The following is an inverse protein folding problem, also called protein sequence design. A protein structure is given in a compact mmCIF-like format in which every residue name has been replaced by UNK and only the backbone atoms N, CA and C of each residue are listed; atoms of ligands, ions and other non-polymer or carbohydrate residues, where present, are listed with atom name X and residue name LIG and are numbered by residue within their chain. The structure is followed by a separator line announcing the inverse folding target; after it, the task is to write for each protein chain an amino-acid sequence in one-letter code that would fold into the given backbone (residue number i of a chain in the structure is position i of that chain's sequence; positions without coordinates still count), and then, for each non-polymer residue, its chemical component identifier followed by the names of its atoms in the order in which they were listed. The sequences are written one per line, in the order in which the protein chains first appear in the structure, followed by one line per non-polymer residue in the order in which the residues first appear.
data_IF_238557995455
#
_entry.id   IF_238557995455
#
_cell.length_a   1.000
_cell.length_b   1.000
_cell.length_c   1.000
_cell.angle_alpha   90.00
_cell.angle_beta   90.00
_cell.angle_gamma   90.00
#
_symmetry.space_group_name_H-M   'P 1'
#
loop_
_entity.id
_entity.type
_entity.pdbx_description
1 polymer ?
#
# COMPACT_ATOMS: atom_id res chain seq x y z
N UNK A 1 5.91 -28.95 10.71
CA UNK A 1 5.73 -27.06 11.37
C UNK A 1 5.60 -25.85 10.48
N UNK A 2 6.05 -26.37 9.21
CA UNK A 2 5.10 -25.23 8.04
C UNK A 2 3.37 -25.31 7.94
N UNK A 3 3.32 -26.45 7.99
CA UNK A 3 1.07 -26.21 7.74
C UNK A 3 0.90 -25.96 8.33
N UNK A 4 0.80 -25.36 9.87
CA UNK A 4 0.39 -24.77 10.63
C UNK A 4 -0.08 -23.02 10.59
N UNK A 5 1.36 -23.06 9.91
CA UNK A 5 1.23 -20.99 9.25
C UNK A 5 0.43 -21.25 7.86
N UNK A 6 0.09 -21.85 7.45
CA UNK A 6 -0.66 -21.50 6.13
C UNK A 6 -2.33 -21.68 6.81
N UNK A 7 -2.36 -22.60 7.30
CA UNK A 7 -3.96 -22.54 8.48
C UNK A 7 -4.28 -21.04 9.37
N UNK A 8 -3.03 -20.66 9.75
CA UNK A 8 -3.37 -19.54 10.63
C UNK A 8 -3.61 -18.21 9.84
N UNK A 9 -2.61 -18.04 8.82
CA UNK A 9 -2.90 -17.40 7.65
C UNK A 9 -4.36 -17.44 7.14
N UNK A 10 -4.54 -18.33 6.62
CA UNK A 10 -6.23 -18.52 6.33
C UNK A 10 -7.38 -17.60 7.49
N UNK A 11 -7.05 -18.33 8.66
CA UNK A 11 -7.81 -17.71 9.54
C UNK A 11 -7.46 -16.20 9.77
N UNK A 12 -6.87 -15.57 10.18
CA UNK A 12 -5.97 -14.38 9.90
C UNK A 12 -6.77 -13.76 8.82
N UNK A 13 -6.93 -14.17 7.32
CA UNK A 13 -7.63 -13.87 5.76
C UNK A 13 -9.02 -13.78 6.40
N UNK A 14 -9.31 -14.22 7.07
CA UNK A 14 -10.92 -14.82 6.67
C UNK A 14 -11.49 -13.53 7.95
N UNK A 15 -10.46 -13.64 9.43
CA UNK A 15 -11.03 -12.39 10.15
C UNK A 15 -10.48 -10.82 9.32
N UNK A 16 -10.18 -10.73 8.64
CA UNK A 16 -9.10 -9.56 7.92
C UNK A 16 -10.58 -8.94 7.81
N UNK A 17 -10.95 -9.81 6.81
CA UNK A 17 -12.14 -9.85 5.58
C UNK A 17 -13.26 -9.37 6.50
N UNK A 18 -14.00 -10.20 7.16
CA UNK A 18 -14.89 -9.74 8.37
C UNK A 18 -14.67 -8.14 8.60
N UNK A 19 -13.38 -7.84 9.20
CA UNK A 19 -13.27 -6.85 10.05
C UNK A 19 -13.17 -5.48 8.72
N UNK A 20 -12.61 -5.94 7.84
CA UNK A 20 -13.23 -4.73 6.61
C UNK A 20 -14.03 -4.49 6.31
N UNK A 21 -14.81 -5.67 5.83
CA UNK A 21 -16.53 -5.33 5.55
C UNK A 21 -17.82 -4.70 6.54
N UNK A 22 -16.74 -5.07 7.99
CA UNK A 22 -17.71 -4.21 9.31
C UNK A 22 -17.56 -2.64 8.88
N UNK A 23 -15.74 -2.26 8.64
CA UNK A 23 -14.85 -0.92 8.61
C UNK A 23 -16.38 -0.63 7.80
N UNK A 24 -16.44 -1.34 6.29
CA UNK A 24 -16.81 -0.49 5.41
C UNK A 24 -18.07 0.35 5.59
N UNK A 25 -18.76 -0.95 5.92
CA UNK A 25 -20.17 -0.48 6.23
C UNK A 25 -20.57 0.75 7.14
N UNK A 26 -19.31 0.92 8.12
CA UNK A 26 -19.50 2.02 9.43
C UNK A 26 -19.21 2.98 8.55
N UNK A 27 -17.78 2.77 7.92
CA UNK A 27 -17.34 4.36 7.03
C UNK A 27 -18.66 4.72 6.07
N UNK A 28 -19.13 4.06 5.44
CA UNK A 28 -20.79 4.18 4.36
C UNK A 28 -21.48 4.94 5.14
N UNK A 29 -21.82 4.49 6.58
CA UNK A 29 -22.97 4.98 7.26
C UNK A 29 -22.48 6.57 7.96
N UNK A 30 -21.19 6.50 8.31
CA UNK A 30 -20.20 7.71 8.88
C UNK A 30 -20.37 8.85 7.41
N UNK A 31 -19.88 8.22 6.49
CA UNK A 31 -20.03 9.08 5.10
C UNK A 31 -21.49 9.70 4.64
N UNK A 32 -22.88 9.08 4.59
CA UNK A 32 -23.88 9.32 4.21
C UNK A 32 -24.55 10.19 5.68
N UNK A 33 -23.98 9.87 7.20
CA UNK A 33 -24.47 10.67 8.27
C UNK A 33 -23.33 12.13 8.17
N UNK A 34 -22.36 12.23 7.85
CA UNK A 34 -22.07 13.60 7.67
C UNK A 34 -21.69 14.76 6.65
N UNK A 35 -22.90 14.14 5.30
CA UNK A 35 -23.33 14.50 4.70
C UNK A 35 -24.69 15.08 5.51
N UNK A 36 -25.61 14.62 6.16
CA UNK A 36 -26.59 14.75 6.35
C UNK A 36 -26.93 15.84 7.79
N UNK A 37 -25.66 16.07 8.26
CA UNK A 37 -25.13 16.55 9.53
C UNK A 37 -24.03 17.37 9.64
N UNK A 38 -24.42 18.97 9.10
CA UNK A 38 -23.56 20.08 9.68
C UNK A 38 -24.08 20.53 11.09
N UNK A 39 -23.69 19.51 12.01
CA UNK A 39 -23.76 20.68 13.42
C UNK A 39 -22.81 21.57 13.96
N UNK A 40 -23.48 23.13 13.43
CA UNK A 40 -22.92 24.22 14.56
C UNK A 40 -22.64 23.38 15.92
N UNK A 41 -21.48 23.40 16.63
CA UNK A 41 -20.91 23.02 17.70
C UNK A 41 -21.98 24.45 18.69
N UNK A 42 -23.09 23.62 19.52
CA UNK A 42 -23.99 24.28 20.07
C UNK A 42 -22.98 25.00 21.48
N UNK A 43 -22.68 26.03 21.78
CA UNK A 43 -21.97 26.64 23.22
C UNK A 43 -22.22 26.07 24.48
N UNK A 44 -21.01 25.68 25.21
CA UNK A 44 -21.09 25.97 26.13
C UNK A 44 -20.52 27.73 26.72
N UNK A 45 -21.06 28.31 26.97
CA UNK A 45 -20.84 29.34 27.60
C UNK A 45 -21.68 30.55 27.63
N UNK A 46 -22.73 30.72 28.86
CA UNK A 46 -23.27 31.69 29.42
C UNK A 46 -22.29 32.65 29.69
N UNK A 47 -22.08 34.18 29.08
CA UNK A 47 -22.22 35.29 30.13
C UNK A 47 -21.65 36.59 29.42
N UNK A 48 -23.07 37.47 29.05
CA UNK A 48 -22.57 39.11 28.81
C UNK A 48 -21.92 39.50 29.66
N UNK A 49 -20.81 39.86 29.15
CA UNK A 49 -19.93 40.96 29.36
C UNK A 49 -18.74 41.63 28.93
N UNK A 50 -18.55 42.54 28.26
CA UNK A 50 -16.78 43.59 27.61
C UNK A 50 -15.98 42.67 27.55
N UNK A 51 -15.32 43.23 26.19
CA UNK A 51 -14.17 42.90 25.56
C UNK A 51 -13.12 43.77 26.24
N UNK A 52 -12.01 44.35 25.96
CA UNK A 52 -11.05 43.55 25.21
C UNK A 52 -9.51 42.91 25.81
N UNK A 53 -8.82 41.95 25.44
CA UNK A 53 -7.57 41.90 25.10
C UNK A 53 -6.42 41.47 26.21
N UNK A 54 -5.80 40.57 25.95
CA UNK A 54 -4.49 40.14 25.88
C UNK A 54 -3.57 40.38 27.40
N UNK A 55 -3.58 39.12 28.08
CA UNK A 55 -2.37 38.43 28.25
C UNK A 55 -2.24 37.40 28.98
N UNK A 56 -1.81 35.88 28.34
CA UNK A 56 -0.72 35.22 29.04
C UNK A 56 -0.27 34.86 30.33
N UNK A 57 -1.00 33.34 30.59
CA UNK A 57 -0.09 32.55 31.49
C UNK A 57 0.14 31.41 31.04
N UNK A 58 1.35 30.65 31.21
CA UNK A 58 1.92 29.71 30.45
C UNK A 58 1.46 27.91 31.47
N UNK A 59 1.44 27.26 30.62
CA UNK A 59 2.25 25.59 30.74
C UNK A 59 1.92 24.99 29.50
N UNK A 60 2.71 24.53 29.29
CA UNK A 60 2.90 23.17 28.16
C UNK A 60 2.36 22.41 28.28
N UNK A 61 2.23 20.68 27.80
CA UNK A 61 2.83 20.54 26.71
C UNK A 61 2.48 20.57 25.35
N UNK A 62 3.22 21.06 24.22
CA UNK A 62 2.86 21.09 23.09
C UNK A 62 2.87 19.89 22.70
N UNK A 63 1.86 19.36 21.91
CA UNK A 63 1.51 17.90 20.69
C UNK A 63 0.99 18.86 20.18
N UNK A 64 1.91 19.24 18.52
CA UNK A 64 1.35 19.14 17.64
C UNK A 64 0.06 19.24 16.57
N UNK A 65 -0.24 19.86 16.07
CA UNK A 65 -1.77 20.05 15.07
C UNK A 65 -1.33 18.12 14.63
N UNK A 66 -2.69 17.18 14.34
CA UNK A 66 -2.58 16.37 13.49
C UNK A 66 -1.97 16.40 12.42
N UNK A 67 -0.40 15.85 11.61
CA UNK A 67 -0.16 15.92 10.29
C UNK A 67 -1.20 15.26 9.14
N UNK A 68 -1.66 15.77 7.91
CA UNK A 68 -2.48 15.48 7.18
C UNK A 68 -1.93 13.29 6.87
N UNK A 69 -2.34 12.41 7.11
CA UNK A 69 -1.52 11.34 6.07
C UNK A 69 -1.51 11.71 4.66
N UNK A 70 -0.57 12.50 4.23
CA UNK A 70 0.37 12.58 3.16
C UNK A 70 0.55 11.01 3.05
N UNK A 71 0.15 10.68 1.74
CA UNK A 71 0.48 9.22 1.11
C UNK A 71 2.13 8.81 0.92
N UNK A 72 2.54 8.93 1.96
CA UNK A 72 3.90 8.50 1.70
C UNK A 72 3.93 6.90 1.78
N UNK A 73 4.45 7.38 -0.17
CA UNK A 73 4.78 5.91 -0.67
C UNK A 73 6.18 5.78 0.23
N UNK A 74 5.82 4.20 0.75
CA UNK A 74 6.67 4.07 2.17
C UNK A 74 7.65 3.01 1.02
N UNK A 75 8.50 3.29 0.23
CA UNK A 75 9.21 2.54 -0.58
C UNK A 75 10.31 1.98 0.87
N UNK A 76 9.78 0.87 0.87
CA UNK A 76 10.44 -0.19 1.88
C UNK A 76 11.44 -0.49 1.73
N UNK A 77 12.86 -0.14 1.31
CA UNK A 77 13.59 -1.18 0.60
C UNK A 77 13.89 -2.09 2.11
N UNK A 78 13.30 -3.11 1.75
CA UNK A 78 13.75 -4.17 3.33
C UNK A 78 13.57 -5.50 2.37
N UNK A 79 14.63 -6.23 1.67
CA UNK A 79 14.81 -7.53 1.59
C UNK A 79 13.91 -8.10 0.80
N UNK A 80 13.57 -7.49 -0.34
CA UNK A 80 11.85 -7.94 -0.72
C UNK A 80 12.74 -9.50 -1.49
N UNK A 81 11.97 -10.28 -1.21
CA UNK A 81 12.07 -11.51 -2.16
C UNK A 81 10.90 -11.08 -3.16
N UNK A 82 12.12 -10.67 -4.35
CA UNK A 82 10.99 -10.36 -5.73
C UNK A 82 10.28 -11.31 -6.07
N UNK A 83 8.61 -11.47 -6.05
CA UNK A 83 8.23 -12.38 -6.00
C UNK A 83 8.20 -12.76 -6.90
N UNK A 84 8.99 -13.96 -7.77
CA UNK A 84 9.19 -14.61 -8.83
C UNK A 84 8.67 -14.35 -10.35
N UNK A 85 6.75 -14.20 -10.03
CA UNK A 85 5.96 -13.72 -10.76
C UNK A 85 5.74 -12.54 -11.18
N UNK A 86 6.49 -10.97 -10.56
CA UNK A 86 7.08 -9.61 -10.41
C UNK A 86 8.65 -9.73 -11.82
N UNK A 87 9.03 -10.66 -11.30
CA UNK A 87 10.24 -10.77 -12.47
C UNK A 87 9.97 -11.24 -13.79
N UNK A 88 9.29 -11.99 -13.45
CA UNK A 88 8.75 -13.03 -15.01
C UNK A 88 7.62 -11.78 -15.90
N UNK A 89 6.80 -10.84 -15.08
CA UNK A 89 5.86 -9.92 -15.65
C UNK A 89 6.70 -8.80 -15.88
N UNK A 90 7.86 -8.45 -15.23
CA UNK A 90 8.88 -7.08 -16.09
C UNK A 90 10.28 -7.92 -16.65
N UNK A 91 10.22 -9.41 -17.61
CA UNK A 91 10.72 -9.95 -18.31
C UNK A 91 9.94 -10.11 -19.69
N UNK A 92 8.56 -10.00 -19.37
CA UNK A 92 7.62 -10.95 -20.80
C UNK A 92 7.18 -9.07 -20.87
N UNK A 93 7.23 -8.17 -20.14
CA UNK A 93 6.08 -6.62 -20.41
C UNK A 93 6.98 -5.86 -21.62
N UNK A 94 8.27 -5.96 -21.68
CA UNK A 94 9.31 -5.79 -22.76
C UNK A 94 9.12 -6.97 -24.43
N UNK A 95 8.97 -6.68 -25.33
CA UNK A 95 8.26 -7.12 -26.39
C UNK A 95 9.86 -7.48 -26.66
N UNK A 96 10.96 -7.02 -26.81
CA UNK A 96 12.29 -7.81 -27.52
C UNK A 96 12.80 -8.75 -26.62
N UNK A 97 13.19 -8.28 -24.98
CA UNK A 97 13.33 -9.31 -24.58
C UNK A 97 12.56 -10.52 -24.02
N UNK A 98 11.05 -10.41 -24.51
CA UNK A 98 10.61 -11.37 -24.93
C UNK A 98 10.62 -12.18 -25.77
N UNK A 99 11.51 -11.78 -27.11
CA UNK A 99 11.35 -12.37 -28.57
C UNK A 99 12.33 -13.10 -28.08
N UNK A 100 13.35 -12.00 -27.74
CA UNK A 100 14.58 -13.18 -27.64
C UNK A 100 14.55 -14.32 -26.58
N UNK A 101 13.85 -14.23 -25.73
CA UNK A 101 13.69 -14.87 -24.90
C UNK A 101 13.07 -16.47 -25.42
N UNK A 102 11.95 -15.88 -26.35
CA UNK A 102 11.18 -17.23 -26.90
C UNK A 102 12.22 -17.91 -28.17
N UNK A 103 13.14 -17.01 -28.84
CA UNK A 103 14.11 -17.36 -29.53
C UNK A 103 15.11 -18.03 -28.65
N UNK A 104 15.62 -18.04 -27.71
CA UNK A 104 16.48 -18.63 -26.94
C UNK A 104 15.92 -19.96 -26.51
N UNK A 105 14.61 -20.02 -26.27
CA UNK A 105 13.56 -21.88 -25.88
C UNK A 105 13.74 -22.53 -27.38
N UNK A 106 13.39 -21.74 -28.29
CA UNK A 106 13.49 -22.27 -29.25
C UNK A 106 14.58 -22.99 -30.17
N UNK A 107 15.94 -22.20 -29.75
CA UNK A 107 17.40 -23.01 -30.32
C UNK A 107 17.41 -23.53 -29.09
N UNK A 108 17.13 -23.46 -27.64
CA UNK A 108 17.34 -25.09 -26.95
C UNK A 108 16.54 -26.40 -27.13
N UNK A 109 15.55 -26.48 -28.03
CA UNK A 109 14.86 -26.99 -28.46
C UNK A 109 15.61 -27.96 -30.18
N UNK A 110 15.98 -26.76 -30.76
CA UNK A 110 16.52 -27.17 -31.55
C UNK A 110 18.12 -27.75 -31.53
N UNK A 111 18.44 -27.87 -30.88
CA UNK A 111 20.27 -28.05 -29.75
C UNK A 111 21.30 -26.99 -30.65
N UNK A 112 20.75 -25.89 -30.50
CA UNK A 112 21.36 -24.80 -31.49
C UNK A 112 22.52 -24.54 -30.23
N UNK A 113 24.17 -23.74 -31.07
CA UNK A 113 25.20 -23.82 -30.45
C UNK A 113 24.92 -23.27 -29.51
N UNK A 114 25.88 -23.34 -28.26
CA UNK A 114 25.62 -23.05 -26.88
C UNK A 114 25.95 -21.37 -27.10
N UNK A 115 27.38 -21.08 -27.71
CA UNK A 115 27.63 -19.42 -28.41
C UNK A 115 26.67 -18.69 -28.47
N UNK A 116 25.71 -19.62 -29.67
CA UNK A 116 24.62 -18.41 -29.97
C UNK A 116 23.60 -18.47 -28.45
N UNK A 117 23.22 -19.09 -27.60
CA UNK A 117 22.71 -19.08 -26.26
C UNK A 117 23.47 -18.00 -25.45
N UNK A 118 24.25 -18.07 -25.50
CA UNK A 118 25.05 -17.30 -24.71
C UNK A 118 24.94 -15.57 -25.23
N UNK A 119 24.83 -15.55 -26.28
CA UNK A 119 25.09 -14.61 -27.08
C UNK A 119 23.83 -13.87 -26.76
N UNK A 120 22.56 -14.44 -26.96
CA UNK A 120 21.37 -13.93 -26.73
C UNK A 120 21.01 -14.04 -25.26
N UNK A 121 21.54 -14.74 -24.14
CA UNK A 121 21.80 -14.03 -23.18
C UNK A 121 22.69 -12.80 -22.68
N UNK A 122 23.74 -12.96 -23.57
CA UNK A 122 24.60 -11.79 -23.01
C UNK A 122 23.72 -10.19 -23.78
N UNK A 123 23.03 -10.56 -24.59
CA UNK A 123 21.96 -9.40 -25.22
C UNK A 123 20.76 -9.21 -23.99
N UNK A 124 20.32 -10.07 -23.47
CA UNK A 124 19.17 -10.13 -22.31
C UNK A 124 19.94 -8.97 -21.20
N UNK A 125 20.83 -9.37 -20.89
CA UNK A 125 21.54 -8.98 -19.58
C UNK A 125 21.92 -7.57 -19.99
#
# INVERSE_FOLDING_TARGET
MADSYNYDMQRLQQDAIRRAREMQSRAQAAVSQSNRNIPNPPGANQARNNAPSSQRSAAAPTASPAEKPTPQHSNNTGGQMVPFRNLFDTLFDDSERTLILVLMLLLIEERADTGLIFALLYLVL
#
